data_IF_129375759592
#
_entry.id   IF_129375759592
#
_cell.length_a   1.000
_cell.length_b   1.000
_cell.length_c   1.000
_cell.angle_alpha   90.00
_cell.angle_beta   90.00
_cell.angle_gamma   90.00
#
_symmetry.space_group_name_H-M   'P 1'
#
loop_
_entity.id
_entity.type
_entity.pdbx_description
1 polymer ?
#
# COMPACT_ATOMS: atom_id res chain seq x y z
N UNK A 1 -0.89 26.84 -2.11
CA UNK A 1 -1.05 26.02 -3.49
C UNK A 1 -0.67 24.03 -3.02
N UNK A 2 0.28 23.73 -2.20
CA UNK A 2 0.18 22.34 -1.77
C UNK A 2 -0.77 21.57 -1.23
N UNK A 3 -1.49 23.00 0.15
CA UNK A 3 -2.27 22.28 0.82
C UNK A 3 -3.62 22.32 0.27
N UNK A 4 -3.89 23.28 -1.39
CA UNK A 4 -4.96 23.08 -1.90
C UNK A 4 -4.58 21.39 -2.87
N UNK A 5 -4.28 21.39 -3.47
CA UNK A 5 -3.37 20.01 -3.88
C UNK A 5 -3.69 18.68 -3.20
N UNK A 6 -3.26 18.95 -2.03
CA UNK A 6 -3.89 17.47 -0.99
C UNK A 6 -4.79 17.47 -0.51
N UNK A 7 -5.45 18.84 -0.53
CA UNK A 7 -7.08 18.26 -0.43
C UNK A 7 -8.11 18.20 -1.73
N UNK A 8 -7.43 18.44 -3.07
CA UNK A 8 -8.10 17.99 -3.75
C UNK A 8 -7.62 16.39 -3.96
N UNK A 9 -6.38 15.65 -3.86
CA UNK A 9 -5.83 14.83 -3.73
C UNK A 9 -6.93 13.79 -3.42
N UNK A 10 -7.38 14.26 -1.73
CA UNK A 10 -8.03 13.14 -0.93
C UNK A 10 -9.21 13.41 -1.40
N UNK A 11 -9.72 14.47 -2.29
CA UNK A 11 -11.48 14.36 -2.41
C UNK A 11 -11.38 13.34 -3.79
N UNK A 12 -10.42 12.78 -4.97
CA UNK A 12 -10.42 12.39 -5.89
C UNK A 12 -10.13 10.61 -5.34
N UNK A 13 -9.15 10.73 -4.01
CA UNK A 13 -9.32 9.27 -3.49
C UNK A 13 -10.82 8.70 -2.77
N UNK A 14 -11.21 10.13 -2.37
CA UNK A 14 -12.27 9.53 -1.61
C UNK A 14 -13.53 9.25 -2.71
N UNK A 15 -13.08 9.80 -3.99
CA UNK A 15 -14.30 9.86 -5.38
C UNK A 15 -13.93 8.33 -5.82
N UNK A 16 -12.69 8.16 -5.88
CA UNK A 16 -12.51 6.79 -6.41
C UNK A 16 -12.54 5.54 -5.84
N UNK A 17 -12.35 5.69 -4.18
CA UNK A 17 -13.07 4.49 -3.29
C UNK A 17 -14.57 4.28 -3.51
N UNK A 18 -15.49 5.48 -3.82
CA UNK A 18 -16.77 5.31 -3.79
C UNK A 18 -17.00 4.48 -5.35
N UNK A 19 -16.01 5.05 -6.23
CA UNK A 19 -16.56 4.45 -7.62
C UNK A 19 -16.26 2.90 -7.59
N UNK A 20 -15.31 2.57 -6.66
CA UNK A 20 -14.40 0.99 -6.47
C UNK A 20 -15.32 -0.01 -5.79
N UNK A 21 -15.72 0.91 -4.49
CA UNK A 21 -17.08 -0.16 -4.05
C UNK A 21 -18.34 -0.22 -4.86
N UNK A 22 -19.07 0.84 -5.65
CA UNK A 22 -20.36 0.96 -6.49
C UNK A 22 -20.32 0.02 -7.56
N UNK A 23 -18.87 0.02 -8.18
CA UNK A 23 -18.36 -1.30 -9.23
C UNK A 23 -19.36 -2.34 -9.53
N UNK A 24 -19.90 -2.66 -10.09
CA UNK A 24 -20.16 -4.06 -10.44
C UNK A 24 -19.94 -4.96 -11.38
N UNK A 25 -18.49 -4.16 -12.34
CA UNK A 25 -17.83 -4.42 -13.25
C UNK A 25 -16.68 -5.03 -12.28
N UNK A 26 -16.43 -6.26 -12.33
CA UNK A 26 -14.67 -6.15 -11.60
C UNK A 26 -13.24 -5.88 -12.65
N UNK A 27 -13.68 -5.60 -13.71
CA UNK A 27 -12.51 -5.21 -15.15
C UNK A 27 -12.66 -3.40 -14.77
N UNK A 28 -13.59 -2.55 -14.47
CA UNK A 28 -13.93 -1.38 -14.28
C UNK A 28 -13.26 -1.10 -12.60
N UNK A 29 -13.89 -2.19 -11.39
CA UNK A 29 -12.79 -1.67 -10.12
C UNK A 29 -11.43 -2.53 -10.23
N UNK A 30 -11.07 -2.90 -10.86
CA UNK A 30 -9.65 -3.18 -10.87
C UNK A 30 -8.78 -2.11 -11.99
N UNK A 31 -9.21 -1.00 -12.98
CA UNK A 31 -8.89 -0.03 -13.69
C UNK A 31 -9.17 1.00 -12.51
N UNK A 32 -9.85 1.45 -11.72
CA UNK A 32 -10.03 2.12 -10.74
C UNK A 32 -9.33 2.14 -9.47
N UNK A 33 -9.08 0.90 -9.01
CA UNK A 33 -7.91 0.73 -7.88
C UNK A 33 -6.53 0.72 -8.66
N UNK A 34 -6.26 0.99 -9.56
CA UNK A 34 -4.86 1.38 -10.24
C UNK A 34 -5.04 2.81 -10.37
N UNK A 35 -5.94 3.79 -10.84
CA UNK A 35 -5.81 4.81 -10.38
C UNK A 35 -5.56 5.23 -9.02
N UNK A 36 -6.39 4.65 -7.86
CA UNK A 36 -6.20 4.70 -6.83
C UNK A 36 -4.81 4.68 -6.06
N UNK A 37 -4.29 3.81 -6.46
CA UNK A 37 -2.29 3.60 -6.18
C UNK A 37 -1.53 4.61 -6.54
N UNK A 38 -2.05 4.92 -8.16
CA UNK A 38 -1.48 5.83 -8.86
C UNK A 38 -1.62 7.45 -8.01
N UNK A 39 -2.60 7.75 -7.62
CA UNK A 39 -3.05 8.83 -6.54
C UNK A 39 -2.14 8.81 -5.66
N UNK A 40 -2.23 8.00 -4.58
CA UNK A 40 -1.45 7.18 -3.29
C UNK A 40 0.19 7.84 -3.77
N UNK A 41 0.59 7.23 -4.53
CA UNK A 41 2.14 7.59 -5.14
C UNK A 41 1.82 8.89 -5.31
N UNK A 42 1.51 9.47 -5.73
CA UNK A 42 1.52 11.04 -5.94
C UNK A 42 1.18 11.94 -4.61
N UNK A 43 0.49 11.33 -3.75
CA UNK A 43 0.28 12.46 -2.18
C UNK A 43 1.64 11.42 -1.63
N UNK A 44 2.41 10.79 -1.76
CA UNK A 44 3.44 10.59 -0.71
C UNK A 44 4.57 11.25 -1.99
N UNK A 45 4.93 11.46 -2.84
CA UNK A 45 5.67 12.42 -3.21
C UNK A 45 5.42 13.94 -2.67
N UNK A 46 4.36 14.65 -2.57
CA UNK A 46 3.76 15.72 -2.26
C UNK A 46 4.33 15.26 -0.86
N UNK A 47 4.02 14.75 0.43
CA UNK A 47 4.71 14.35 1.58
C UNK A 47 6.43 14.53 1.32
N UNK A 48 7.34 14.99 0.45
CA UNK A 48 8.34 14.41 0.27
C UNK A 48 9.30 13.17 0.44
N UNK A 49 8.30 11.92 -0.01
CA UNK A 49 8.65 10.71 0.17
C UNK A 49 8.88 9.67 -1.08
N UNK A 50 9.84 10.56 -1.66
CA UNK A 50 10.05 9.84 -3.19
C UNK A 50 9.98 8.46 -3.08
N UNK A 51 11.09 7.81 -2.25
CA UNK A 51 11.46 6.69 -2.42
C UNK A 51 10.05 5.51 -2.36
N UNK A 52 9.23 5.96 -1.10
CA UNK A 52 7.91 5.34 -1.03
C UNK A 52 6.94 5.90 -2.21
N UNK A 53 6.92 6.71 -2.75
CA UNK A 53 5.95 7.01 -4.10
C UNK A 53 6.34 6.36 -5.41
N UNK A 54 7.58 5.87 -5.46
CA UNK A 54 8.01 4.60 -6.94
C UNK A 54 7.74 3.02 -6.17
N UNK A 55 8.00 2.92 -4.87
CA UNK A 55 7.51 1.60 -4.92
C UNK A 55 5.94 1.74 -4.79
N UNK A 56 5.18 2.38 -4.19
CA UNK A 56 3.47 2.56 -5.10
C UNK A 56 3.55 2.66 -6.07
N UNK A 57 3.58 3.46 -6.98
CA UNK A 57 3.46 3.45 -8.30
C UNK A 57 4.13 2.09 -8.91
N UNK A 58 5.20 1.21 -8.28
CA UNK A 58 5.92 0.33 -9.58
C UNK A 58 4.52 -1.21 -8.66
N UNK A 59 4.08 -1.12 -7.45
CA UNK A 59 3.95 -2.35 -6.89
C UNK A 59 1.99 -2.06 -6.85
N UNK A 60 1.67 -0.90 -6.03
CA UNK A 60 0.57 -0.50 -6.61
C UNK A 60 0.01 -1.00 -7.68
N UNK A 61 0.29 0.46 -8.51
CA UNK A 61 -0.43 0.99 -10.22
C UNK A 61 0.63 -0.19 -10.53
N UNK A 62 1.46 -0.95 -10.76
CA UNK A 62 2.48 -1.61 -12.12
C UNK A 62 1.63 -3.31 -11.35
N UNK A 63 2.31 -3.72 -10.68
CA UNK A 63 2.43 -5.21 -10.16
C UNK A 63 1.28 -6.06 -10.16
N UNK A 64 0.35 -5.11 -9.22
CA UNK A 64 -0.61 -5.66 -8.52
C UNK A 64 -1.96 -5.06 -9.40
N UNK A 65 -1.94 -4.50 -10.51
CA UNK A 65 -2.44 -4.48 -11.30
C UNK A 65 -2.44 -5.76 -12.38
N UNK A 66 -0.92 -6.02 -12.99
CA UNK A 66 -1.20 -6.79 -13.75
C UNK A 66 -1.93 -8.52 -13.26
N UNK A 67 -1.33 -8.50 -11.86
CA UNK A 67 -1.67 -9.97 -11.27
C UNK A 67 -3.54 -10.03 -11.30
N UNK A 68 -3.84 -8.93 -11.04
CA UNK A 68 -5.65 -8.44 -11.21
C UNK A 68 -5.99 -8.90 -12.07
N UNK A 69 -5.72 -8.24 -13.05
CA UNK A 69 -5.96 -8.44 -14.66
C UNK A 69 -5.52 -10.15 -14.85
N UNK A 70 -4.72 -10.49 -14.94
CA UNK A 70 -3.91 -12.07 -14.90
C UNK A 70 -5.08 -12.92 -13.85
N UNK A 71 -5.62 -12.40 -12.96
CA UNK A 71 -6.57 -13.45 -12.48
C UNK A 71 -8.30 -13.48 -12.70
N UNK A 72 -8.54 -11.95 -12.97
CA UNK A 72 -9.89 -11.64 -13.88
C UNK A 72 -9.75 -12.32 -15.59
N UNK A 73 -9.04 -12.62 -16.14
CA UNK A 73 -8.75 -13.37 -17.27
C UNK A 73 -9.29 -14.74 -17.35
N UNK A 74 -8.70 -15.34 -16.38
CA UNK A 74 -9.36 -16.70 -15.43
C UNK A 74 -10.78 -16.88 -15.45
N UNK A 75 -11.40 -15.74 -14.93
CA UNK A 75 -12.92 -15.45 -14.46
C UNK A 75 -14.09 -15.25 -15.62
N UNK A 76 -14.61 -16.63 -15.58
CA UNK A 76 -15.95 -16.09 -17.17
C UNK A 76 -17.05 -15.14 -16.60
N UNK A 77 -17.16 -14.98 -16.00
CA UNK A 77 -18.09 -13.60 -15.07
C UNK A 77 -17.45 -12.70 -14.21
N UNK A 78 -17.49 -11.07 -15.20
CA UNK A 78 -16.78 -10.48 -14.30
C UNK A 78 -17.97 -9.65 -13.71
N UNK A 79 -19.33 -9.41 -13.76
CA UNK A 79 -20.28 -9.06 -12.83
C UNK A 79 -21.04 -9.40 -11.97
N UNK A 80 -20.31 -8.82 -10.38
CA UNK A 80 -20.14 -8.96 -9.11
C UNK A 80 -22.64 -8.80 -8.81
N UNK A 81 -23.09 -10.03 -8.31
CA UNK A 81 -24.10 -10.27 -7.99
C UNK A 81 -24.25 -9.69 -6.26
N UNK A 82 -24.55 -8.05 -5.94
CA UNK A 82 -24.27 -7.66 -4.24
C UNK A 82 -25.18 -8.39 -3.35
N UNK A 83 -24.91 -9.68 -3.01
CA UNK A 83 -25.85 -10.21 -2.04
C UNK A 83 -25.27 -9.14 -0.72
N UNK A 84 -26.54 -8.43 -0.20
CA UNK A 84 -26.46 -7.82 1.29
C UNK A 84 -26.80 -8.69 2.26
N UNK A 85 -25.63 -8.88 2.95
CA UNK A 85 -25.17 -10.07 4.39
C UNK A 85 -25.43 -8.82 5.59
N UNK A 86 -26.75 -8.69 6.50
CA UNK A 86 -26.75 -7.38 7.49
C UNK A 86 -25.53 -7.80 8.19
N UNK A 87 -24.94 -9.02 8.81
CA UNK A 87 -23.72 -9.37 9.34
C UNK A 87 -22.27 -9.01 8.85
N UNK A 88 -22.30 -9.23 7.49
CA UNK A 88 -21.03 -8.70 7.34
C UNK A 88 -21.13 -6.85 6.96
N UNK A 89 -22.18 -6.15 6.57
CA UNK A 89 -22.06 -5.08 7.30
C UNK A 89 -21.84 -4.30 8.52
N UNK A 90 -22.23 -4.95 9.72
CA UNK A 90 -22.75 -4.80 11.30
C UNK A 90 -20.61 -4.96 11.14
N UNK A 91 -20.20 -6.35 10.73
CA UNK A 91 -19.09 -6.44 11.00
C UNK A 91 -17.77 -5.06 10.32
N UNK A 92 -18.20 -4.75 9.53
CA UNK A 92 -17.45 -3.86 8.78
C UNK A 92 -17.15 -2.03 9.43
N UNK A 93 -18.99 -2.19 9.44
CA UNK A 93 -19.25 -1.58 11.01
C UNK A 93 -18.24 -1.38 11.91
N UNK A 94 -18.25 -2.28 12.70
CA UNK A 94 -17.65 -2.57 13.67
C UNK A 94 -15.91 -2.41 13.14
N UNK A 95 -15.62 -2.87 12.36
CA UNK A 95 -14.68 -2.35 11.64
C UNK A 95 -13.84 -1.03 11.68
N UNK A 96 -14.78 -0.23 11.64
CA UNK A 96 -14.29 1.17 11.10
C UNK A 96 -14.25 1.94 11.76
N UNK A 97 -15.40 1.55 13.36
CA UNK A 97 -15.49 2.32 14.29
C UNK A 97 -14.33 1.61 15.54
N UNK A 98 -13.22 0.06 15.12
CA UNK A 98 -12.33 -0.22 15.56
C UNK A 98 -11.23 0.74 15.48
N UNK A 99 -11.05 0.62 14.22
CA UNK A 99 -9.82 1.67 13.40
C UNK A 99 -10.21 3.07 13.64
N UNK A 100 -11.23 3.61 13.74
CA UNK A 100 -10.99 5.20 13.95
C UNK A 100 -10.89 5.37 15.21
N UNK A 101 -11.03 4.69 16.37
CA UNK A 101 -10.74 4.55 17.37
C UNK A 101 -8.93 4.86 17.78
N UNK A 102 -8.38 3.92 17.16
CA UNK A 102 -6.90 3.51 16.48
C UNK A 102 -6.02 4.76 16.32
N UNK A 103 -7.34 5.25 15.28
CA UNK A 103 -6.86 7.08 14.39
C UNK A 103 -6.72 7.92 15.31
N UNK A 104 -7.49 7.99 16.48
CA UNK A 104 -7.44 9.05 17.64
C UNK A 104 -6.61 8.69 18.54
N UNK A 105 -5.64 7.75 18.88
CA UNK A 105 -4.46 7.12 19.66
C UNK A 105 -3.23 7.44 18.82
N UNK A 106 -3.46 7.79 17.64
CA UNK A 106 -1.73 7.82 16.81
C UNK A 106 -1.64 9.58 17.37
N UNK A 107 -0.14 9.88 17.74
CA UNK A 107 0.54 10.87 17.49
C UNK A 107 -0.56 12.24 16.68
N UNK A 108 -0.64 13.67 16.92
CA UNK A 108 -1.22 14.40 15.63
C UNK A 108 0.15 14.52 14.90
N UNK A 109 -0.41 14.56 13.24
CA UNK A 109 0.27 14.33 12.33
C UNK A 109 0.95 15.11 12.24
N UNK A 110 2.21 15.54 12.07
CA UNK A 110 4.20 16.94 11.98
C UNK A 110 3.47 17.43 13.24
N UNK A 111 3.30 16.36 14.47
CA UNK A 111 3.63 17.03 15.36
C UNK A 111 5.39 17.07 15.91
N UNK A 112 6.29 18.11 16.06
CA UNK A 112 7.78 18.26 16.29
C UNK A 112 8.12 17.42 17.39
N UNK A 113 7.27 17.41 18.43
CA UNK A 113 7.28 17.16 19.80
C UNK A 113 7.23 15.22 19.73
N UNK A 114 6.99 14.71 19.07
CA UNK A 114 6.87 13.32 18.69
C UNK A 114 8.60 12.27 18.71
N UNK A 115 8.42 11.63 19.31
CA UNK A 115 9.44 10.73 19.80
C UNK A 115 10.24 10.59 18.35
N UNK A 116 10.41 10.15 17.37
CA UNK A 116 9.76 9.59 16.40
C UNK A 116 11.63 11.57 15.79
N UNK A 117 11.03 12.57 16.01
CA UNK A 117 11.60 14.15 15.35
C UNK A 117 12.67 14.28 16.40
N UNK A 118 12.76 13.81 17.94
CA UNK A 118 13.52 14.24 18.92
C UNK A 118 14.95 13.70 18.97
N UNK A 119 14.76 12.65 18.36
CA UNK A 119 16.46 11.41 18.80
C UNK A 119 16.03 10.68 17.19
N UNK A 120 15.46 10.23 16.90
CA UNK A 120 15.96 9.29 16.15
C UNK A 120 16.25 9.94 14.44
N UNK A 121 15.15 10.45 13.76
CA UNK A 121 15.36 11.20 12.84
C UNK A 121 16.42 11.73 12.85
N UNK A 122 16.65 13.14 13.56
CA UNK A 122 18.39 13.59 13.92
C UNK A 122 19.16 12.88 13.43
N UNK A 123 19.48 11.77 14.25
CA UNK A 123 20.37 10.57 14.43
C UNK A 123 20.60 10.22 12.69
N UNK A 124 19.84 10.04 12.57
CA UNK A 124 20.28 9.05 11.19
C UNK A 124 20.44 10.34 10.24
N UNK A 125 19.63 11.65 10.10
CA UNK A 125 20.03 12.43 8.89
C UNK A 125 21.53 13.13 8.98
N UNK A 126 22.54 13.34 10.56
CA UNK A 126 23.37 13.37 10.77
C UNK A 126 24.75 12.30 10.39
N UNK A 127 24.33 11.31 10.78
CA UNK A 127 25.51 9.89 11.08
C UNK A 127 25.36 8.93 9.69
N UNK A 128 24.21 9.12 8.86
CA UNK A 128 23.78 7.78 7.60
C UNK A 128 25.83 7.94 6.76
N UNK A 129 25.63 9.38 6.16
CA UNK A 129 26.80 9.99 5.70
C UNK A 129 28.22 9.23 6.59
N UNK A 130 27.84 9.77 7.33
CA UNK A 130 29.21 9.28 8.09
C UNK A 130 29.53 7.98 8.24
N UNK A 131 28.73 7.38 8.57
CA UNK A 131 29.07 5.62 9.07
C UNK A 131 28.52 5.13 8.18
N UNK A 132 27.73 5.24 6.83
CA UNK A 132 27.75 3.92 5.76
C UNK A 132 27.60 4.73 4.44
N UNK A 133 27.99 5.77 4.58
CA UNK A 133 28.94 6.20 2.90
C UNK A 133 27.97 6.37 1.99
N UNK A 134 26.43 6.56 2.44
CA UNK A 134 25.72 7.14 1.17
C UNK A 134 24.81 7.83 1.67
N UNK A 135 24.18 9.05 0.96
CA UNK A 135 23.71 10.15 0.83
C UNK A 135 22.19 9.86 1.00
N UNK A 136 21.53 8.73 0.78
CA UNK A 136 19.59 8.65 0.87
C UNK A 136 19.85 8.00 1.99
N UNK A 137 19.03 8.38 3.13
CA UNK A 137 19.02 8.52 4.11
C UNK A 137 17.74 7.25 4.17
N UNK A 138 16.46 7.13 3.27
CA UNK A 138 16.03 5.90 3.54
C UNK A 138 16.46 4.73 3.22
N UNK A 139 17.27 4.84 2.16
CA UNK A 139 17.92 3.26 2.12
C UNK A 139 18.87 2.79 2.63
N UNK A 140 19.60 3.93 3.29
CA UNK A 140 20.70 3.66 4.25
C UNK A 140 19.61 2.98 5.92
N UNK A 141 18.80 3.65 5.95
CA UNK A 141 17.46 2.81 6.93
C UNK A 141 17.34 1.46 6.76
N UNK A 142 16.68 1.34 5.35
CA UNK A 142 16.37 0.03 5.02
C UNK A 142 17.36 -1.15 4.96
N UNK A 143 19.03 -0.96 4.49
CA UNK A 143 19.66 -1.62 4.24
C UNK A 143 20.28 -1.52 5.26
N UNK A 144 20.68 -0.58 6.13
CA UNK A 144 21.98 -1.00 7.17
C UNK A 144 20.77 -0.54 8.67
N UNK A 145 20.97 0.60 8.86
CA UNK A 145 20.12 0.60 10.59
C UNK A 145 19.09 -0.33 10.98
N UNK A 146 18.03 -0.41 10.38
CA UNK A 146 16.72 -1.59 10.36
C UNK A 146 16.55 -2.76 8.95
N UNK A 147 18.12 -3.25 8.86
CA UNK A 147 18.48 -4.63 7.79
C UNK A 147 17.63 -5.50 8.34
N UNK A 148 17.45 -5.52 9.47
CA UNK A 148 16.75 -6.51 10.27
C UNK A 148 15.40 -7.36 9.39
N UNK A 149 14.64 -5.28 9.44
CA UNK A 149 13.31 -5.88 9.05
C UNK A 149 13.39 -5.77 7.63
N UNK A 150 13.82 -5.33 6.88
CA UNK A 150 13.77 -5.39 5.56
C UNK A 150 14.52 -6.95 5.02
N UNK A 151 15.31 -7.77 6.04
CA UNK A 151 15.66 -8.98 5.47
C UNK A 151 14.32 -10.12 5.82
N UNK A 152 13.52 -9.63 6.78
CA UNK A 152 12.15 -10.10 7.22
C UNK A 152 11.42 -9.94 6.06
N UNK A 153 11.13 -9.07 5.54
CA UNK A 153 10.12 -8.29 4.37
C UNK A 153 10.41 -9.23 3.03
N UNK A 154 12.01 -9.05 3.22
CA UNK A 154 12.48 -10.21 2.14
C UNK A 154 12.02 -11.76 2.48
N UNK A 155 12.26 -12.21 3.25
CA UNK A 155 11.68 -13.69 3.25
C UNK A 155 10.03 -14.17 2.93
N UNK A 156 9.22 -12.93 3.81
CA UNK A 156 8.15 -12.62 3.57
C UNK A 156 7.74 -12.79 2.16
N UNK A 157 8.65 -12.27 1.66
CA UNK A 157 7.70 -11.67 -0.28
C UNK A 157 8.54 -12.80 -0.77
N UNK A 158 9.56 -14.08 -0.41
CA UNK A 158 10.28 -14.88 -0.97
C UNK A 158 9.11 -16.22 -0.70
N UNK A 159 8.83 -16.29 0.59
CA UNK A 159 7.74 -17.21 0.85
C UNK A 159 6.36 -17.28 0.12
N UNK A 160 6.29 -15.98 -0.33
CA UNK A 160 4.53 -16.02 -0.72
C UNK A 160 5.29 -16.50 -2.67
N UNK A 161 6.16 -16.36 -3.13
CA UNK A 161 6.45 -16.93 -4.23
C UNK A 161 6.59 -17.79 -4.38
N UNK A 162 7.14 -18.51 -3.17
CA UNK A 162 7.07 -20.11 -3.46
C UNK A 162 5.49 -20.56 -2.97
N UNK A 163 5.12 -19.94 -2.42
CA UNK A 163 3.84 -20.66 -2.23
C UNK A 163 3.33 -20.26 -3.68
N UNK A 164 2.91 -19.27 -4.09
CA UNK A 164 2.79 -19.51 -5.62
C UNK A 164 2.80 -20.27 -6.62
N UNK A 165 3.99 -20.46 -6.73
CA UNK A 165 4.94 -21.44 -7.82
C UNK A 165 4.70 -22.82 -7.32
N UNK A 166 4.38 -23.34 -6.12
CA UNK A 166 3.97 -24.27 -5.85
C UNK A 166 2.58 -24.73 -6.04
N UNK A 167 1.65 -23.73 -5.94
CA UNK A 167 0.12 -23.77 -5.92
C UNK A 167 -0.32 -24.28 -7.57
N UNK A 168 0.70 -23.25 -8.09
CA UNK A 168 0.51 -23.06 -9.74
C UNK A 168 1.02 -24.23 -10.91
N UNK A 169 2.25 -25.15 -9.85
CA UNK A 169 2.99 -26.77 -10.30
C UNK A 169 1.54 -27.22 -11.14
N UNK A 170 1.27 -27.68 -12.14
CA UNK A 170 0.33 -28.42 -12.86
C UNK A 170 1.14 -30.15 -12.08
N UNK A 171 0.10 -31.13 -11.66
CA UNK A 171 0.72 -31.98 -11.42
C UNK A 171 0.68 -32.94 -12.70
N UNK A 172 1.77 -33.57 -12.97
CA UNK A 172 2.22 -34.19 -14.85
C UNK A 172 0.97 -35.70 -13.90
N UNK A 173 -0.28 -35.74 -14.68
CA UNK A 173 -1.42 -36.88 -14.84
C UNK A 173 0.17 -38.00 -15.00
N UNK A 174 0.14 -38.86 -14.50
CA UNK A 174 0.89 -40.25 -15.12
C UNK A 174 -0.30 -40.37 -15.96
N UNK A 175 -0.20 -40.94 -17.32
CA UNK A 175 -1.26 -41.64 -18.40
C UNK A 175 -0.67 -43.30 -18.06
#
# INVERSE_FOLDING_TARGET
MLEVLNIILLFLLLIATIFIVLSKHLVVSGILMCVFSSLVALMYLIMNAPDVAITEASVGAGLSTVFMFTALSLIKKHEVNLSHNPKIFSFILFLITLLSRFMIQLPEYGNNNTPIHLYIAPYYIENTEKIIGISNVVTAILTSFRGYDTFGETLVIFTAALCVTLTLKKEKKDD
#
